data_IF_089197952773
#
_entry.id   IF_089197952773
#
_cell.length_a   1.000
_cell.length_b   1.000
_cell.length_c   1.000
_cell.angle_alpha   90.00
_cell.angle_beta   90.00
_cell.angle_gamma   90.00
#
_symmetry.space_group_name_H-M   'P 1'
#
loop_
_entity.id
_entity.type
_entity.pdbx_description
1 polymer ?
#
# COMPACT_ATOMS: atom_id res chain seq x y z
N UNK A 1 -10.25 -15.18 -12.78
CA UNK A 1 -9.67 -16.09 -11.48
C UNK A 1 -10.10 -14.53 -10.65
N UNK A 2 -11.24 -14.98 -9.66
CA UNK A 2 -11.58 -14.40 -8.23
C UNK A 2 -10.79 -15.03 -7.52
N UNK A 3 -9.64 -13.66 -7.02
CA UNK A 3 -8.85 -13.49 -5.74
C UNK A 3 -10.03 -14.53 -4.48
N UNK A 4 -9.69 -15.21 -4.20
CA UNK A 4 -10.85 -16.50 -3.45
C UNK A 4 -10.92 -14.93 -1.87
N UNK A 5 -12.07 -14.75 -1.81
CA UNK A 5 -12.27 -13.87 -0.30
C UNK A 5 -11.68 -14.97 0.83
N UNK A 6 -10.27 -14.88 1.22
CA UNK A 6 -10.17 -15.67 2.20
C UNK A 6 -10.34 -15.05 3.61
N UNK A 7 -11.18 -15.67 4.65
CA UNK A 7 -12.06 -15.03 5.54
C UNK A 7 -10.51 -14.72 6.80
N UNK A 8 -9.76 -16.05 6.78
CA UNK A 8 -8.69 -16.13 7.55
C UNK A 8 -8.18 -14.38 7.21
N UNK A 9 -7.71 -14.54 5.91
CA UNK A 9 -6.44 -12.98 5.36
C UNK A 9 -7.21 -12.03 5.78
N UNK A 10 -8.48 -11.91 5.87
CA UNK A 10 -9.60 -10.66 6.10
C UNK A 10 -9.27 -10.32 7.45
N UNK A 11 -9.70 -11.55 8.25
CA UNK A 11 -9.77 -11.07 9.17
C UNK A 11 -8.47 -10.78 9.89
N UNK A 12 -7.08 -11.36 9.71
CA UNK A 12 -6.09 -10.85 10.55
C UNK A 12 -5.76 -9.31 9.65
N UNK A 13 -6.04 -9.23 8.47
CA UNK A 13 -5.25 -7.94 8.26
C UNK A 13 -6.53 -6.91 8.40
N UNK A 14 -7.57 -6.89 8.45
CA UNK A 14 -8.63 -6.07 9.42
C UNK A 14 -7.85 -5.69 10.70
N UNK A 15 -7.95 -6.86 11.47
CA UNK A 15 -7.08 -6.45 12.76
C UNK A 15 -5.86 -5.96 12.70
N UNK A 16 -5.12 -5.98 11.81
CA UNK A 16 -3.55 -5.69 11.50
C UNK A 16 -3.62 -4.28 11.26
N UNK A 17 -4.59 -3.39 10.45
CA UNK A 17 -5.22 -2.32 10.01
C UNK A 17 -5.68 -1.71 10.87
N UNK A 18 -6.39 -1.88 11.50
CA UNK A 18 -7.03 -1.37 12.82
C UNK A 18 -5.75 -0.76 14.25
N UNK A 19 -4.98 -1.98 14.52
CA UNK A 19 -4.16 -1.95 15.26
C UNK A 19 -3.27 -0.67 15.01
N UNK A 20 -2.99 -1.00 13.50
CA UNK A 20 -1.77 0.02 13.05
C UNK A 20 -1.76 1.72 12.87
N UNK A 21 -3.05 1.46 12.04
CA UNK A 21 -3.42 3.26 12.10
C UNK A 21 -3.56 4.10 13.90
N UNK A 22 -4.21 3.67 14.73
CA UNK A 22 -3.91 3.64 15.89
C UNK A 22 -2.48 4.07 16.15
N UNK A 23 -1.66 2.87 16.24
CA UNK A 23 -0.36 2.67 16.79
C UNK A 23 0.58 3.28 16.27
N UNK A 24 0.63 3.73 15.19
CA UNK A 24 1.48 3.89 14.40
C UNK A 24 1.76 5.88 15.04
N UNK A 25 0.66 6.40 14.55
CA UNK A 25 1.00 7.79 15.63
C UNK A 25 0.90 8.41 16.45
N UNK A 26 0.86 7.22 17.09
CA UNK A 26 1.00 7.14 18.99
C UNK A 26 2.40 6.83 19.41
N UNK A 27 2.86 5.86 18.69
CA UNK A 27 4.75 5.73 18.59
C UNK A 27 5.09 7.14 18.32
N UNK A 28 5.00 7.51 17.22
CA UNK A 28 5.64 8.82 16.99
C UNK A 28 5.28 9.60 17.64
N UNK A 29 4.57 10.19 18.23
CA UNK A 29 4.21 10.80 19.66
C UNK A 29 4.87 10.74 20.97
N UNK A 30 4.75 9.74 21.16
CA UNK A 30 5.78 8.82 22.34
C UNK A 30 6.09 8.10 22.14
N UNK A 31 7.04 8.00 21.70
CA UNK A 31 8.37 6.54 20.95
C UNK A 31 8.39 5.92 22.34
N UNK A 32 8.19 6.12 23.48
CA UNK A 32 9.02 5.44 24.92
C UNK A 32 7.58 4.70 25.43
N UNK A 33 6.00 4.54 24.78
CA UNK A 33 4.79 4.07 24.85
C UNK A 33 4.70 3.06 24.66
N UNK A 34 4.78 1.92 25.54
CA UNK A 34 5.21 0.60 25.43
C UNK A 34 4.06 -0.17 25.03
N UNK A 35 2.64 0.23 25.26
CA UNK A 35 1.48 -0.07 25.14
C UNK A 35 1.35 0.02 23.63
N UNK A 36 1.66 1.38 23.05
CA UNK A 36 1.78 1.97 21.59
C UNK A 36 2.54 0.75 20.93
N UNK A 37 3.71 0.50 21.59
CA UNK A 37 4.93 -0.31 20.91
C UNK A 37 4.25 -1.92 20.57
N UNK A 38 3.25 -2.00 21.87
CA UNK A 38 3.16 -3.65 22.01
C UNK A 38 1.96 -3.47 20.76
N UNK A 39 1.08 -2.94 20.60
CA UNK A 39 0.37 -2.66 19.65
C UNK A 39 0.75 -3.08 18.71
N UNK A 40 1.38 -1.64 17.92
CA UNK A 40 2.09 -1.77 16.71
C UNK A 40 2.72 -2.93 16.34
N UNK A 41 3.33 -4.00 17.32
CA UNK A 41 4.32 -4.98 17.09
C UNK A 41 2.94 -6.46 16.87
N UNK A 42 2.21 -6.49 17.22
CA UNK A 42 0.72 -7.08 17.26
C UNK A 42 0.48 -7.13 15.68
N UNK A 43 0.20 -5.27 15.70
CA UNK A 43 -0.51 -5.22 14.53
C UNK A 43 0.70 -5.55 13.05
N UNK A 44 1.92 -5.37 13.15
CA UNK A 44 2.63 -5.72 12.12
C UNK A 44 2.86 -7.57 12.10
N UNK A 45 2.65 -8.36 13.20
CA UNK A 45 2.93 -9.61 13.11
C UNK A 45 1.64 -9.90 12.57
N UNK A 46 0.29 -9.47 12.94
CA UNK A 46 -0.77 -9.73 11.93
C UNK A 46 -0.46 -9.36 10.55
N UNK A 47 -0.59 -8.41 10.24
CA UNK A 47 0.27 -8.33 8.61
C UNK A 47 0.77 -9.47 7.98
N UNK A 48 1.59 -9.94 8.86
CA UNK A 48 3.25 -10.68 8.03
C UNK A 48 1.77 -12.19 8.15
N UNK A 49 1.01 -12.60 9.08
CA UNK A 49 0.37 -13.84 9.15
C UNK A 49 -0.98 -13.59 7.76
N UNK A 50 -1.13 -12.47 7.33
CA UNK A 50 -3.04 -12.24 6.50
C UNK A 50 -1.60 -12.51 5.34
N UNK A 51 -0.43 -12.19 4.88
CA UNK A 51 -0.27 -12.08 3.64
C UNK A 51 0.39 -13.43 3.13
N UNK A 52 0.96 -14.46 4.60
CA UNK A 52 1.71 -15.77 4.29
C UNK A 52 0.33 -16.78 3.54
N UNK A 53 -0.89 -16.42 3.75
CA UNK A 53 -2.12 -17.16 3.44
C UNK A 53 -1.96 -17.78 1.51
N UNK A 54 -0.89 -16.64 0.65
CA UNK A 54 -0.83 -16.94 -0.68
C UNK A 54 -1.96 -16.03 -1.49
N UNK A 55 -2.45 -14.79 -0.92
CA UNK A 55 -3.23 -14.09 -1.29
C UNK A 55 -2.68 -12.93 -2.05
N UNK A 56 -2.73 -12.97 -3.45
CA UNK A 56 -1.98 -12.28 -4.41
C UNK A 56 -1.64 -10.55 -3.58
N UNK A 57 -0.32 -9.59 -3.51
CA UNK A 57 -0.42 -8.62 -3.51
C UNK A 57 -0.49 -8.12 -5.04
N UNK A 58 -0.54 -6.56 -5.10
CA UNK A 58 -0.98 -5.60 -6.60
C UNK A 58 -0.13 -4.86 -6.08
N UNK A 59 -0.05 -4.38 -7.77
CA UNK A 59 0.91 -3.23 -8.27
C UNK A 59 1.58 -2.30 -7.62
N UNK A 60 1.34 -2.05 -6.51
CA UNK A 60 1.90 -1.16 -5.19
C UNK A 60 3.13 -1.76 -4.97
N UNK A 61 2.76 -3.31 -4.53
CA UNK A 61 3.88 -3.80 -4.25
C UNK A 61 4.80 -3.74 -5.85
N UNK A 62 4.82 -4.34 -6.62
CA UNK A 62 5.26 -4.27 -7.62
C UNK A 62 6.35 -3.63 -8.55
N UNK A 63 5.49 -1.84 -8.30
CA UNK A 63 6.16 -0.74 -8.09
C UNK A 63 7.23 -1.10 -6.96
N UNK A 64 7.00 -1.55 -5.81
CA UNK A 64 8.01 -0.96 -4.58
C UNK A 64 9.17 -2.35 -4.81
N UNK A 65 9.11 -3.10 -5.31
CA UNK A 65 10.44 -4.20 -5.88
C UNK A 65 11.03 -3.32 -6.71
N UNK A 66 10.28 -3.32 -8.28
CA UNK A 66 10.50 -1.97 -8.99
C UNK A 66 11.82 -0.86 -8.47
N UNK A 67 11.37 -0.18 -7.79
CA UNK A 67 11.43 1.45 -6.83
C UNK A 67 12.63 0.67 -5.64
N UNK A 68 12.57 -0.33 -5.18
CA UNK A 68 13.47 -0.61 -4.12
C UNK A 68 14.97 -1.38 -4.90
N UNK A 69 14.71 -2.35 -5.71
CA UNK A 69 15.85 -2.98 -6.71
C UNK A 69 16.66 -2.00 -7.66
N UNK A 70 16.10 -1.31 -8.26
CA UNK A 70 16.53 -0.34 -9.58
C UNK A 70 16.98 0.66 -8.86
N UNK A 71 16.53 1.56 -7.72
CA UNK A 71 16.71 2.95 -7.19
C UNK A 71 17.06 3.36 -6.18
N UNK A 72 17.10 2.00 -5.19
CA UNK A 72 17.54 1.87 -4.00
C UNK A 72 16.64 2.76 -3.14
N UNK A 73 15.47 2.82 -3.26
CA UNK A 73 14.14 3.14 -2.26
C UNK A 73 14.17 2.10 -1.09
N UNK A 74 14.74 2.55 -0.15
CA UNK A 74 13.98 2.08 1.19
C UNK A 74 13.00 1.13 1.29
N UNK A 75 12.38 -0.12 1.05
CA UNK A 75 11.58 -0.92 1.01
C UNK A 75 10.25 -0.31 1.68
N UNK A 76 10.40 -0.12 2.97
CA UNK A 76 9.11 0.22 3.73
C UNK A 76 8.09 1.67 3.11
N UNK A 77 9.64 2.80 2.32
CA UNK A 77 8.93 3.52 1.76
C UNK A 77 8.14 3.90 0.48
N UNK A 78 8.79 2.52 -0.37
CA UNK A 78 7.91 2.30 -1.32
C UNK A 78 6.34 1.96 -1.33
N UNK A 79 5.92 1.51 -0.50
CA UNK A 79 4.59 1.47 -0.07
C UNK A 79 3.43 2.83 -0.25
N UNK A 80 4.49 3.53 0.85
CA UNK A 80 4.03 5.07 1.05
C UNK A 80 4.02 5.88 -0.24
N UNK A 81 4.77 5.88 -0.92
CA UNK A 81 4.78 6.87 -2.41
C UNK A 81 3.85 5.99 -3.38
N UNK A 82 3.35 4.57 -3.03
CA UNK A 82 2.55 3.98 -4.63
C UNK A 82 1.43 3.88 -4.04
N UNK A 83 1.21 3.50 -2.69
CA UNK A 83 -0.37 3.19 -2.40
C UNK A 83 -1.32 3.52 -2.54
N UNK A 84 -1.62 4.89 -2.13
CA UNK A 84 -2.54 5.79 -2.28
C UNK A 84 -3.04 6.10 -3.69
N UNK A 85 -1.52 5.97 -4.97
CA UNK A 85 -2.08 6.11 -6.07
C UNK A 85 -2.70 4.72 -6.60
N UNK A 86 -2.38 3.81 -6.12
CA UNK A 86 -2.66 2.33 -6.77
C UNK A 86 -4.16 2.23 -6.30
N UNK A 87 -4.47 2.62 -4.79
CA UNK A 87 -5.68 2.24 -4.67
C UNK A 87 -7.00 3.21 -4.96
N UNK A 88 -5.99 4.62 -5.81
CA UNK A 88 -6.67 5.47 -6.74
C UNK A 88 -7.48 4.44 -7.54
N UNK A 89 -6.46 4.38 -8.76
CA UNK A 89 -6.74 3.24 -9.61
C UNK A 89 -7.47 2.20 -9.85
N UNK A 90 -7.18 1.68 -8.81
CA UNK A 90 -7.58 0.30 -8.63
C UNK A 90 -9.61 0.80 -8.25
N UNK A 91 -9.76 1.76 -8.02
CA UNK A 91 -11.17 1.56 -7.47
C UNK A 91 -12.53 2.32 -7.91
N UNK A 92 -12.20 1.82 -9.30
CA UNK A 92 -12.99 1.60 -10.63
C UNK A 92 -13.47 -0.21 -10.49
N UNK A 93 -12.42 -1.07 -9.97
CA UNK A 93 -12.75 -2.54 -9.97
C UNK A 93 -13.08 -3.00 -8.67
N UNK A 94 -12.34 -2.40 -7.77
CA UNK A 94 -12.94 -2.88 -6.21
C UNK A 94 -13.29 -1.97 -5.28
N UNK A 95 -13.65 -1.05 -5.50
CA UNK A 95 -14.63 -0.05 -4.81
C UNK A 95 -15.27 -0.66 -2.70
N UNK A 96 -15.97 -1.44 -3.34
CA UNK A 96 -16.24 -2.44 -2.17
C UNK A 96 -15.42 -2.32 -1.05
N UNK A 97 -14.39 -3.32 -1.54
CA UNK A 97 -13.02 -3.86 -0.49
C UNK A 97 -12.68 -2.91 0.01
N UNK A 98 -12.25 -1.61 -0.83
CA UNK A 98 -11.76 0.10 -0.78
C UNK A 98 -12.59 0.82 0.73
N UNK A 99 -14.07 0.37 0.77
CA UNK A 99 -14.52 0.96 2.00
C UNK A 99 -14.73 0.27 2.98
N UNK A 100 -14.47 -1.10 2.93
CA UNK A 100 -13.78 -1.95 3.91
C UNK A 100 -12.90 -1.44 4.96
N UNK A 101 -11.57 -1.09 3.78
CA UNK A 101 -10.64 -0.37 4.46
C UNK A 101 -10.55 0.58 5.34
N UNK A 102 -11.70 1.93 4.46
CA UNK A 102 -11.92 3.48 5.30
C UNK A 102 -12.35 2.94 6.32
N UNK A 103 -13.61 1.77 6.33
CA UNK A 103 -14.46 1.50 7.92
C UNK A 103 -13.47 0.75 8.74
N UNK A 104 -12.64 0.22 8.28
CA UNK A 104 -11.29 -0.31 9.30
C UNK A 104 -10.46 0.56 10.15
N UNK A 105 -10.24 1.78 9.09
CA UNK A 105 -9.49 2.96 9.29
C UNK A 105 -10.12 4.00 9.92
N UNK A 106 -11.83 3.75 10.20
CA UNK A 106 -12.44 4.62 11.73
C UNK A 106 -13.06 5.94 10.64
N UNK A 107 -12.78 5.91 9.49
CA UNK A 107 -13.79 6.78 8.37
C UNK A 107 -14.33 6.12 7.22
N UNK A 108 -15.52 5.87 7.33
CA UNK A 108 -16.53 4.40 6.29
C UNK A 108 -16.81 5.65 4.93
N UNK A 109 -16.88 7.00 5.21
CA UNK A 109 -17.17 8.14 4.30
C UNK A 109 -15.98 8.47 3.48
N UNK A 110 -14.50 8.36 3.84
CA UNK A 110 -13.50 8.79 2.90
C UNK A 110 -13.12 7.45 1.92
N UNK A 111 -12.50 8.24 1.07
CA UNK A 111 -11.90 7.38 0.24
C UNK A 111 -10.61 6.48 0.78
N UNK A 112 -10.22 5.21 0.93
CA UNK A 112 -9.14 4.58 1.47
C UNK A 112 -7.99 5.11 1.06
N UNK A 113 -7.50 5.63 -0.40
CA UNK A 113 -6.51 6.36 -0.89
C UNK A 113 -5.89 6.96 0.15
N UNK A 114 -7.03 8.13 0.41
CA UNK A 114 -6.78 9.18 0.79
C UNK A 114 -6.55 9.62 2.40
N UNK A 115 -7.12 8.37 3.24
CA UNK A 115 -6.82 7.95 4.33
C UNK A 115 -5.48 7.38 4.47
N UNK A 116 -5.30 6.32 3.18
CA UNK A 116 -3.48 6.47 3.82
C UNK A 116 -2.42 7.15 2.96
N UNK A 117 -2.50 8.25 2.02
CA UNK A 117 -1.92 9.48 2.25
C UNK A 117 -2.02 9.96 3.47
N UNK A 118 -3.39 10.17 4.16
CA UNK A 118 -3.19 11.41 5.30
C UNK A 118 -2.05 10.45 6.30
N UNK A 119 -2.27 9.36 6.64
CA UNK A 119 -1.46 8.36 7.65
C UNK A 119 0.12 8.28 7.17
N UNK A 120 0.64 8.62 5.71
CA UNK A 120 1.78 8.92 5.08
C UNK A 120 2.50 9.86 6.02
N UNK A 121 1.45 11.34 5.45
CA UNK A 121 1.60 12.36 5.41
C UNK A 121 1.98 12.93 7.56
N UNK A 122 0.94 12.33 8.16
CA UNK A 122 0.83 12.17 9.60
C UNK A 122 2.15 11.90 10.25
N UNK A 123 2.66 10.84 9.81
CA UNK A 123 4.12 10.41 9.87
C UNK A 123 4.93 10.47 9.78
N UNK A 124 4.91 11.48 9.02
CA UNK A 124 6.04 12.41 8.41
C UNK A 124 6.81 11.73 7.51
N UNK A 125 6.43 10.87 6.54
CA UNK A 125 7.21 9.89 6.26
C UNK A 125 7.11 10.56 3.97
N UNK A 126 7.46 10.36 3.45
CA UNK A 126 7.79 10.57 1.97
C UNK A 126 6.37 10.01 1.46
N UNK A 127 5.60 10.69 0.61
CA UNK A 127 4.06 11.31 -0.28
C UNK A 127 3.70 10.89 -1.48
N UNK A 128 5.24 11.10 -2.09
CA UNK A 128 5.39 11.48 -3.38
C UNK A 128 6.86 10.59 -4.36
N UNK A 129 6.53 10.31 -5.25
CA UNK A 129 7.72 9.49 -5.91
C UNK A 129 8.96 10.50 -5.95
N UNK A 130 8.73 11.81 -6.31
CA UNK A 130 9.87 12.95 -6.41
C UNK A 130 10.44 13.50 -5.20
N UNK A 131 9.70 13.12 -3.87
CA UNK A 131 10.38 13.20 -2.71
C UNK A 131 10.98 12.06 -1.79
N UNK A 132 11.53 11.08 -3.58
CA UNK A 132 12.28 9.97 -3.03
C UNK A 132 13.55 9.76 -4.02
N UNK A 133 13.54 10.36 -4.95
CA UNK A 133 14.48 11.11 -5.85
C UNK A 133 14.18 10.21 -7.41
N UNK A 134 13.10 9.96 -7.87
CA UNK A 134 12.63 9.62 -8.58
C UNK A 134 12.42 10.42 -9.49
N UNK A 135 12.60 10.64 -11.08
CA UNK A 135 12.32 11.74 -11.64
C UNK A 135 11.29 11.09 -12.52
N UNK A 136 10.34 12.42 -13.03
CA UNK A 136 9.37 11.78 -14.22
C UNK A 136 9.80 11.01 -15.08
N UNK A 137 10.74 11.51 -15.80
CA UNK A 137 11.45 10.58 -16.84
C UNK A 137 11.63 9.32 -16.84
N UNK A 138 11.89 8.63 -15.78
CA UNK A 138 11.78 7.49 -15.04
C UNK A 138 10.62 6.74 -15.17
N UNK A 139 9.69 7.20 -14.83
CA UNK A 139 8.43 6.69 -14.80
C UNK A 139 8.12 5.53 -15.83
N UNK A 140 8.95 5.81 -17.36
CA UNK A 140 8.49 5.01 -18.81
C UNK A 140 9.32 3.80 -17.96
N UNK A 141 10.58 3.96 -17.78
CA UNK A 141 11.60 2.63 -17.41
C UNK A 141 10.95 1.61 -16.42
N UNK A 142 10.40 2.82 -14.91
CA UNK A 142 10.00 1.96 -14.47
C UNK A 142 9.01 1.07 -14.52
N UNK A 143 7.81 1.52 -15.73
CA UNK A 143 6.99 0.51 -15.51
C UNK A 143 6.84 -0.96 -16.61
N UNK A 144 8.24 -0.50 -17.51
CA UNK A 144 8.30 -1.33 -18.23
C UNK A 144 9.25 -2.48 -17.60
N UNK A 145 9.63 -2.25 -16.61
CA UNK A 145 10.42 -3.04 -15.94
C UNK A 145 9.34 -3.78 -14.74
N UNK A 146 8.83 -3.10 -14.05
CA UNK A 146 6.96 -3.74 -13.14
C UNK A 146 6.67 -4.75 -13.71
N UNK A 147 6.53 -4.45 -15.22
CA UNK A 147 5.50 -5.61 -16.05
C UNK A 147 5.94 -6.99 -15.86
N UNK A 148 7.09 -6.95 -15.44
CA UNK A 148 7.59 -8.35 -15.25
C UNK A 148 7.66 -8.93 -14.35
N UNK A 149 7.07 -8.57 -13.24
CA UNK A 149 6.87 -9.05 -11.76
C UNK A 149 5.58 -9.67 -11.38
N UNK A 150 5.35 -10.76 -10.88
CA UNK A 150 4.38 -11.34 -10.79
C UNK A 150 3.29 -10.77 -9.67
N UNK A 151 3.61 -9.84 -8.96
CA UNK A 151 2.49 -8.75 -8.72
C UNK A 151 1.47 -8.39 -9.28
N UNK A 152 1.90 -7.91 -10.71
CA UNK A 152 1.11 -7.03 -11.47
C UNK A 152 0.07 -8.22 -11.68
N UNK A 153 -0.22 -9.55 -11.90
CA UNK A 153 -0.84 -10.46 -12.58
C UNK A 153 -2.01 -10.23 -11.54
N UNK A 154 -1.76 -10.34 -10.42
CA UNK A 154 -2.83 -10.16 -9.09
C UNK A 154 -3.58 -8.83 -8.64
N UNK A 155 -3.49 -7.82 -9.45
CA UNK A 155 -3.86 -6.41 -9.24
C UNK A 155 -5.21 -6.43 -9.70
N UNK A 156 -6.51 -6.21 -8.35
CA UNK A 156 -7.75 -6.21 -8.64
C UNK A 156 -8.35 -5.22 -9.99
N UNK A 157 -7.73 -4.11 -10.82
CA UNK A 157 -8.06 -3.87 -11.92
C UNK A 157 -6.61 -4.22 -12.81
N UNK A 158 -6.85 -5.20 -13.90
CA UNK A 158 -6.21 -5.65 -14.98
C UNK A 158 -5.21 -4.51 -15.37
N UNK A 159 -4.00 -5.19 -15.38
CA UNK A 159 -2.87 -3.93 -15.77
C UNK A 159 -2.39 -4.94 -17.35
N UNK A 160 -2.71 -4.39 -18.73
CA UNK A 160 -2.67 -5.10 -19.67
C UNK A 160 -1.20 -4.87 -20.12
N UNK A 161 -0.73 -3.20 -20.30
CA UNK A 161 0.28 -2.54 -20.54
C UNK A 161 0.96 -1.60 -19.77
N UNK A 162 1.65 -1.58 -19.91
CA UNK A 162 3.46 -0.39 -19.50
C UNK A 162 2.36 0.76 -18.96
N UNK A 163 1.51 1.19 -20.19
CA UNK A 163 1.18 2.43 -19.42
C UNK A 163 -0.15 2.59 -18.84
N UNK A 164 -0.38 1.14 -18.56
CA UNK A 164 -1.25 1.21 -17.14
C UNK A 164 -0.69 1.40 -16.04
N UNK A 165 0.63 1.07 -15.47
CA UNK A 165 1.69 1.60 -14.45
C UNK A 165 1.71 2.72 -14.25
N UNK A 166 2.43 3.62 -15.92
CA UNK A 166 2.34 4.85 -16.25
C UNK A 166 1.44 5.71 -15.49
N UNK A 167 0.37 5.30 -15.62
CA UNK A 167 -0.89 6.38 -15.03
C UNK A 167 -0.88 6.34 -13.60
N UNK A 168 -0.54 5.29 -13.03
CA UNK A 168 -0.54 5.37 -11.45
C UNK A 168 0.55 6.47 -10.89
N UNK A 169 1.79 5.84 -11.55
CA UNK A 169 3.16 6.17 -11.33
C UNK A 169 2.88 7.93 -11.23
N UNK A 170 1.96 8.38 -12.69
CA UNK A 170 1.88 9.85 -12.63
C UNK A 170 1.02 10.23 -11.81
N UNK A 171 -0.09 9.40 -11.10
CA UNK A 171 -0.96 10.24 -9.71
C UNK A 171 -0.18 9.85 -8.59
N UNK A 172 1.32 9.46 -8.70
CA UNK A 172 2.18 9.31 -7.62
C UNK A 172 3.42 9.71 -7.51
N UNK A 173 3.12 10.76 -8.75
CA UNK A 173 4.67 11.75 -8.97
C UNK A 173 4.21 13.10 -8.48
#
# INVERSE_FOLDING_TARGET
>A
MRTADDAFSDAVSGQALTLLVRALPAIKSAPQDLDARLEGQLGMWLSISGSSTGVGVGVSHAIGHTLGGSYGVPHGITSCVTLPSSLRWNASANLNRQREVSRLMGKPEALAADLVADLVKRLGLPGRLRDVGIRREDLQAIADHTMHDAPVRTNPRKIEHPSDIVEILELAW
#
